data_IF_709813471868
#
_entry.id   IF_709813471868
#
_cell.length_a   1.000
_cell.length_b   1.000
_cell.length_c   1.000
_cell.angle_alpha   90.00
_cell.angle_beta   90.00
_cell.angle_gamma   90.00
#
_symmetry.space_group_name_H-M   'P 1'
#
loop_
_entity.id
_entity.type
_entity.pdbx_description
1 polymer ?
#
# COMPACT_ATOMS: atom_id res chain seq x y z
N UNK A 1 -39.59 43.52 -9.55
CA UNK A 1 -38.79 43.46 -10.86
C UNK A 1 -38.82 41.43 -10.78
N UNK A 2 -39.46 40.81 -11.75
CA UNK A 2 -38.89 39.59 -11.58
C UNK A 2 -37.46 39.44 -12.84
N UNK A 3 -36.15 38.48 -12.60
CA UNK A 3 -35.50 38.83 -13.51
C UNK A 3 -36.20 38.14 -14.78
N UNK A 4 -35.86 38.10 -16.16
CA UNK A 4 -35.96 37.70 -17.21
C UNK A 4 -35.47 36.13 -17.51
N UNK A 5 -36.43 35.20 -17.85
CA UNK A 5 -35.89 33.74 -18.37
C UNK A 5 -34.53 33.27 -18.77
N UNK A 6 -34.28 34.70 -19.81
CA UNK A 6 -33.23 34.08 -20.16
C UNK A 6 -31.70 34.45 -19.33
N UNK A 7 -31.99 35.25 -18.08
CA UNK A 7 -30.82 36.00 -17.37
C UNK A 7 -30.70 34.87 -16.49
N UNK A 8 -31.86 33.55 -16.00
CA UNK A 8 -31.98 32.71 -15.18
C UNK A 8 -31.34 31.25 -15.74
N UNK A 9 -31.72 31.55 -17.16
CA UNK A 9 -30.94 30.27 -18.17
C UNK A 9 -29.45 30.24 -17.85
N UNK A 10 -29.08 31.16 -18.52
CA UNK A 10 -27.66 31.49 -18.47
C UNK A 10 -26.82 31.54 -17.12
N UNK A 11 -27.04 32.13 -15.71
CA UNK A 11 -26.79 31.77 -14.83
C UNK A 11 -26.69 29.87 -14.40
N UNK A 12 -27.80 29.59 -14.40
CA UNK A 12 -27.67 28.22 -14.19
C UNK A 12 -26.71 27.24 -15.34
N UNK A 13 -26.55 27.64 -16.46
CA UNK A 13 -25.33 27.10 -16.86
C UNK A 13 -23.97 27.54 -16.91
N UNK A 14 -23.89 28.78 -16.26
CA UNK A 14 -22.44 29.30 -15.93
C UNK A 14 -22.00 28.45 -15.17
N UNK A 15 -23.23 28.23 -13.50
CA UNK A 15 -22.98 27.46 -12.70
C UNK A 15 -22.54 25.75 -12.67
N UNK A 16 -23.63 25.39 -13.55
CA UNK A 16 -23.24 24.06 -14.34
C UNK A 16 -21.69 23.44 -15.19
N UNK A 17 -21.18 24.70 -16.17
CA UNK A 17 -19.87 24.71 -16.62
C UNK A 17 -18.62 24.74 -15.40
N UNK A 18 -18.90 25.74 -14.50
CA UNK A 18 -18.17 26.28 -13.38
C UNK A 18 -17.68 24.67 -12.32
N UNK A 19 -19.16 24.17 -12.54
CA UNK A 19 -18.62 22.78 -11.43
C UNK A 19 -18.17 21.89 -12.36
N UNK A 20 -18.46 21.66 -13.87
CA UNK A 20 -18.16 20.80 -14.10
C UNK A 20 -16.84 21.07 -14.31
N UNK A 21 -16.07 22.25 -14.45
CA UNK A 21 -14.50 22.59 -14.61
C UNK A 21 -13.75 22.07 -13.40
N UNK A 22 -14.80 22.64 -12.48
CA UNK A 22 -13.65 22.33 -11.05
C UNK A 22 -13.75 20.62 -10.83
N UNK A 23 -15.22 20.35 -11.17
CA UNK A 23 -14.68 18.79 -11.05
C UNK A 23 -13.72 18.03 -12.08
N UNK A 24 -13.49 18.19 -13.02
CA UNK A 24 -12.16 17.53 -14.15
C UNK A 24 -10.92 18.33 -13.18
N UNK A 25 -10.64 19.69 -12.79
CA UNK A 25 -9.53 20.14 -12.48
C UNK A 25 -9.23 19.20 -11.67
N UNK A 26 -10.35 18.56 -10.38
CA UNK A 26 -10.15 17.75 -9.22
C UNK A 26 -10.00 16.45 -9.57
N UNK A 27 -10.26 15.60 -10.72
CA UNK A 27 -9.57 14.93 -10.84
C UNK A 27 -8.34 14.45 -11.99
N UNK A 28 -8.22 15.31 -12.79
CA UNK A 28 -6.72 15.52 -13.33
C UNK A 28 -5.71 15.91 -11.96
N UNK A 29 -5.99 16.63 -10.80
CA UNK A 29 -4.92 16.76 -9.81
C UNK A 29 -4.76 15.52 -8.95
N UNK A 30 -6.51 14.47 -9.08
CA UNK A 30 -6.24 13.64 -8.49
C UNK A 30 -5.39 12.31 -9.23
N UNK A 31 -5.35 12.14 -10.67
CA UNK A 31 -4.85 11.46 -11.75
C UNK A 31 -3.68 11.98 -11.82
N UNK A 32 -2.90 12.99 -11.32
CA UNK A 32 -1.28 13.57 -11.55
C UNK A 32 -0.57 13.11 -10.41
N UNK A 33 -1.07 12.76 -9.19
CA UNK A 33 -0.27 12.45 -7.78
C UNK A 33 -1.24 13.67 -6.82
N UNK A 34 -2.14 14.05 -6.82
CA UNK A 34 -2.85 14.45 -5.51
C UNK A 34 -2.35 16.08 -5.69
N UNK A 35 -1.64 16.94 -6.45
CA UNK A 35 -1.80 18.21 -6.03
C UNK A 35 -2.30 19.28 -7.17
N UNK A 36 -3.44 19.79 -6.87
CA UNK A 36 -3.72 20.84 -7.81
C UNK A 36 -3.00 22.22 -7.48
N UNK A 37 -2.37 22.85 -8.69
CA UNK A 37 -1.65 23.77 -8.78
C UNK A 37 -2.33 25.30 -9.61
N UNK A 38 -2.05 26.19 -9.29
CA UNK A 38 -2.61 27.47 -10.38
C UNK A 38 -0.97 27.79 -10.35
N UNK A 39 -0.41 28.24 -11.30
CA UNK A 39 0.88 29.01 -11.51
C UNK A 39 1.68 28.00 -10.25
N UNK A 40 2.26 29.30 -9.53
CA UNK A 40 3.47 28.15 -8.40
C UNK A 40 2.36 28.32 -7.29
N UNK A 41 1.28 28.45 -7.30
CA UNK A 41 0.43 28.51 -6.18
C UNK A 41 -0.04 26.87 -6.18
N UNK A 42 0.20 26.62 -5.00
CA UNK A 42 -0.43 24.93 -4.63
C UNK A 42 -1.96 25.30 -4.02
N UNK A 43 -3.10 24.97 -4.84
CA UNK A 43 -4.60 24.91 -4.14
C UNK A 43 -4.83 23.85 -2.94
N UNK A 44 -4.53 22.63 -3.45
CA UNK A 44 -5.01 21.35 -2.74
C UNK A 44 -3.79 20.54 -2.95
N UNK A 45 -3.27 19.84 -1.69
CA UNK A 45 -2.42 18.59 -1.52
C UNK A 45 -3.71 17.82 -0.95
N UNK A 46 -3.54 16.52 -1.90
CA UNK A 46 -4.38 15.24 -1.50
C UNK A 46 -3.70 13.92 -1.07
N UNK A 47 -3.83 13.59 0.51
CA UNK A 47 -3.07 12.70 0.72
C UNK A 47 -2.75 11.55 0.16
N UNK A 48 -3.57 10.37 -1.07
CA UNK A 48 -3.49 9.84 -1.51
C UNK A 48 -2.22 9.92 -2.75
N UNK A 49 -2.25 11.44 -3.19
CA UNK A 49 -1.12 11.69 -4.02
C UNK A 49 0.09 12.10 -4.01
N UNK A 50 0.36 12.10 -2.35
CA UNK A 50 2.23 11.48 -2.01
C UNK A 50 2.63 10.34 -2.02
N UNK A 51 1.64 9.56 -1.35
CA UNK A 51 1.99 8.13 -1.29
C UNK A 51 2.05 7.47 -3.26
N UNK A 52 1.12 7.94 -3.50
CA UNK A 52 0.73 7.12 -5.40
C UNK A 52 2.10 7.42 -6.08
N UNK A 53 2.69 8.78 -5.58
CA UNK A 53 3.38 9.38 -6.67
C UNK A 53 5.37 8.27 -5.93
N UNK A 54 5.12 8.15 -4.80
CA UNK A 54 6.35 7.72 -3.77
C UNK A 54 6.34 6.43 -4.33
N UNK A 55 4.97 5.67 -4.57
CA UNK A 55 4.76 4.26 -4.94
C UNK A 55 5.20 3.77 -6.73
N UNK A 56 4.29 4.63 -6.87
CA UNK A 56 4.95 4.93 -8.45
C UNK A 56 6.34 5.02 -8.84
N UNK A 57 7.42 5.25 -7.95
CA UNK A 57 8.54 5.56 -7.82
C UNK A 57 9.55 4.06 -7.51
N UNK A 58 8.65 3.31 -6.35
CA UNK A 58 9.37 2.25 -5.44
C UNK A 58 8.98 1.11 -6.55
N UNK A 59 8.12 1.01 -7.36
CA UNK A 59 7.60 0.02 -7.82
C UNK A 59 8.48 -0.27 -9.21
N UNK A 60 9.30 0.68 -9.21
CA UNK A 60 10.20 0.22 -10.76
C UNK A 60 11.24 -0.57 -10.63
N UNK A 61 11.32 -1.47 -11.60
CA UNK A 61 12.83 -2.96 -11.20
C UNK A 61 13.83 -2.11 -10.64
N UNK A 62 14.42 -0.94 -11.17
CA UNK A 62 15.89 -0.53 -10.65
C UNK A 62 15.40 0.76 -10.30
N UNK A 63 15.65 1.19 -9.36
CA UNK A 63 15.15 2.97 -8.55
C UNK A 63 16.79 3.40 -8.84
N UNK A 64 16.81 4.01 -9.28
CA UNK A 64 17.86 5.17 -9.37
C UNK A 64 17.80 6.37 -8.08
N UNK A 65 19.35 6.51 -7.43
CA UNK A 65 19.62 7.27 -6.08
C UNK A 65 18.58 8.16 -6.35
N UNK A 66 18.41 9.08 -6.94
CA UNK A 66 17.74 10.48 -7.32
C UNK A 66 16.18 10.09 -7.07
N UNK A 67 15.44 8.92 -8.01
CA UNK A 67 14.39 8.62 -7.54
C UNK A 67 14.42 8.42 -5.80
N UNK A 68 15.16 7.54 -5.18
CA UNK A 68 15.06 6.99 -4.31
C UNK A 68 15.17 7.88 -3.35
N UNK A 69 15.90 8.73 -3.18
CA UNK A 69 15.75 10.57 -2.35
C UNK A 69 14.19 11.03 -2.75
N UNK A 70 14.04 11.33 -3.77
CA UNK A 70 12.61 11.91 -4.30
C UNK A 70 11.53 11.15 -3.62
N UNK A 71 11.71 9.42 -3.67
CA UNK A 71 10.36 9.08 -3.05
C UNK A 71 10.60 9.52 -1.21
N UNK A 72 11.86 9.01 -0.73
CA UNK A 72 11.97 9.31 0.90
C UNK A 72 11.48 10.62 1.07
N UNK A 73 11.98 11.76 0.31
CA UNK A 73 11.49 12.68 0.44
C UNK A 73 9.71 12.94 0.34
N UNK A 74 8.70 12.17 -0.11
CA UNK A 74 7.73 11.91 -0.30
C UNK A 74 6.86 11.58 0.54
N UNK A 75 7.43 10.75 1.45
CA UNK A 75 6.96 9.55 2.59
C UNK A 75 7.43 10.58 3.55
N UNK A 76 8.23 11.45 3.87
CA UNK A 76 8.64 12.36 5.12
C UNK A 76 7.37 13.63 4.82
N UNK A 77 7.40 14.06 3.80
CA UNK A 77 6.15 14.90 3.47
C UNK A 77 4.84 14.30 3.76
N UNK A 78 4.44 13.16 3.36
CA UNK A 78 3.28 12.31 3.63
C UNK A 78 2.83 12.06 5.19
N UNK A 79 3.83 11.59 6.03
CA UNK A 79 4.22 11.73 7.13
C UNK A 79 4.01 12.92 8.41
N UNK A 80 4.72 13.95 7.48
CA UNK A 80 4.33 15.24 8.35
C UNK A 80 3.18 15.57 7.90
N UNK A 81 2.13 15.72 7.34
CA UNK A 81 0.34 15.28 7.00
C UNK A 81 -0.40 14.53 7.27
N UNK A 82 -0.15 13.08 7.63
CA UNK A 82 -0.58 12.26 7.93
C UNK A 82 0.63 11.37 8.89
N UNK A 83 0.57 11.47 10.07
CA UNK A 83 1.79 10.92 11.09
C UNK A 83 1.69 9.64 11.28
N UNK A 84 -0.01 9.02 10.58
CA UNK A 84 -0.45 7.41 10.83
C UNK A 84 -0.10 6.97 9.45
N UNK A 85 0.50 7.35 8.76
CA UNK A 85 0.77 6.48 7.26
C UNK A 85 1.61 5.50 7.68
N UNK A 86 1.05 4.39 7.94
CA UNK A 86 2.12 3.16 7.68
C UNK A 86 2.62 2.73 6.55
N UNK A 87 2.21 3.08 5.25
CA UNK A 87 3.14 3.09 4.27
C UNK A 87 4.38 3.62 3.78
N UNK A 88 3.95 5.29 3.89
CA UNK A 88 4.86 5.56 3.94
C UNK A 88 6.19 5.77 5.51
N UNK A 89 5.91 4.98 6.49
CA UNK A 89 6.92 4.68 7.12
C UNK A 89 7.46 3.44 6.65
N UNK A 90 6.47 2.26 5.84
CA UNK A 90 7.47 1.20 5.61
C UNK A 90 8.15 1.48 4.33
N UNK A 91 7.97 2.36 3.69
CA UNK A 91 8.89 2.93 2.44
C UNK A 91 9.91 3.62 2.62
N UNK A 92 10.54 4.49 3.66
CA UNK A 92 10.96 4.30 4.22
C UNK A 92 11.82 3.21 4.58
N UNK A 93 11.58 2.67 5.50
CA UNK A 93 12.25 1.71 6.18
C UNK A 93 12.99 0.51 5.03
N UNK A 94 11.86 0.74 3.64
CA UNK A 94 12.64 0.02 2.56
C UNK A 94 13.57 0.53 1.72
N UNK A 95 13.48 1.87 1.67
CA UNK A 95 14.37 2.95 0.65
C UNK A 95 15.59 3.19 1.57
N UNK A 96 15.94 2.80 3.04
CA UNK A 96 17.20 3.02 3.79
C UNK A 96 17.57 1.71 3.87
N UNK A 97 16.65 0.74 3.47
CA UNK A 97 17.38 -0.96 3.60
C UNK A 97 18.47 -1.54 2.57
N UNK A 98 19.36 -1.94 3.10
CA UNK A 98 20.75 -2.59 2.43
C UNK A 98 20.22 -3.43 1.49
N UNK A 99 20.52 -4.06 0.17
CA UNK A 99 20.30 -5.45 -0.52
C UNK A 99 20.60 -6.57 0.06
N UNK A 100 22.17 -5.95 0.94
CA UNK A 100 22.41 -7.17 2.30
C UNK A 100 23.34 -6.67 3.25
N UNK A 101 22.78 -6.98 4.65
CA UNK A 101 23.32 -6.51 5.87
C UNK A 101 21.97 -6.28 6.77
N UNK A 102 22.64 -5.66 8.23
CA UNK A 102 22.05 -4.80 8.57
C UNK A 102 20.77 -3.92 8.87
N UNK A 103 19.40 -3.70 9.25
CA UNK A 103 18.91 -2.55 8.89
C UNK A 103 19.67 -1.62 9.52
N UNK A 104 19.59 0.10 9.16
CA UNK A 104 19.80 0.99 10.29
C UNK A 104 19.34 1.45 11.26
N UNK A 105 19.74 2.06 12.40
CA UNK A 105 18.54 1.96 13.79
C UNK A 105 17.45 3.02 13.09
N UNK A 106 17.78 3.97 11.75
CA UNK A 106 16.37 4.69 11.58
C UNK A 106 15.51 3.74 10.24
N UNK A 107 16.02 2.96 9.81
CA UNK A 107 15.86 1.53 9.08
C UNK A 107 14.26 0.77 9.79
N UNK A 108 14.96 0.29 10.97
CA UNK A 108 14.28 -0.76 12.39
C UNK A 108 13.04 -0.08 12.97
N UNK A 109 13.78 1.60 13.18
CA UNK A 109 12.71 2.58 13.78
C UNK A 109 11.16 2.75 13.20
N UNK A 110 11.43 3.07 11.61
CA UNK A 110 10.15 3.04 10.68
C UNK A 110 9.35 1.94 10.63
N UNK A 111 10.09 0.52 10.40
CA UNK A 111 9.74 -0.58 10.35
C UNK A 111 8.80 -1.24 11.41
N UNK A 112 9.26 -0.69 12.58
CA UNK A 112 8.91 -1.04 13.89
C UNK A 112 7.61 0.21 14.08
N UNK A 113 7.66 1.54 13.52
CA UNK A 113 6.53 2.26 13.56
C UNK A 113 5.39 1.73 12.60
N UNK A 114 5.66 1.16 11.73
CA UNK A 114 4.16 0.33 10.78
C UNK A 114 3.65 -0.36 11.43
N UNK A 115 4.72 -1.45 12.15
CA UNK A 115 3.83 -2.14 13.17
C UNK A 115 2.77 -1.80 14.24
N UNK A 116 3.36 -0.46 14.65
CA UNK A 116 2.31 -0.06 15.89
C UNK A 116 1.42 0.84 15.46
N UNK A 117 1.29 1.29 13.93
CA UNK A 117 0.20 1.68 13.83
C UNK A 117 -1.09 0.93 13.04
N UNK A 118 -0.62 -0.13 12.03
CA UNK A 118 -1.39 -0.84 12.03
C UNK A 118 -0.87 -2.77 12.04
N UNK A 119 -1.76 -3.18 13.06
CA UNK A 119 -1.48 -5.05 13.40
C UNK A 119 -1.16 -5.92 11.92
N UNK A 120 -1.99 -5.51 11.02
CA UNK A 120 -2.28 -6.33 9.94
C UNK A 120 -2.36 -5.35 8.61
N UNK A 121 -1.79 -5.23 7.70
CA UNK A 121 -2.49 -4.72 6.51
C UNK A 121 -2.13 -5.71 5.14
N UNK A 122 -3.26 -5.64 5.06
CA UNK A 122 -3.81 -6.57 3.45
C UNK A 122 -3.11 -6.10 2.56
N UNK A 123 -2.90 -5.11 2.10
CA UNK A 123 -2.23 -4.62 0.87
C UNK A 123 -0.63 -4.84 1.16
N UNK A 124 -0.23 -3.90 1.97
CA UNK A 124 1.32 -4.03 2.75
C UNK A 124 2.20 -5.07 2.75
N UNK A 125 1.17 -5.75 3.24
CA UNK A 125 1.68 -6.71 4.94
C UNK A 125 2.69 -8.12 3.95
N UNK A 126 2.29 -8.31 3.21
CA UNK A 126 3.45 -9.32 2.46
C UNK A 126 4.44 -8.32 2.36
N UNK A 127 4.92 -7.27 1.83
CA UNK A 127 5.71 -6.74 1.30
C UNK A 127 6.67 -6.33 2.70
N UNK A 128 5.77 -5.87 4.03
CA UNK A 128 6.31 -5.81 5.12
C UNK A 128 6.87 -6.96 6.23
N UNK A 129 6.13 -8.20 5.64
CA UNK A 129 6.39 -9.26 6.33
C UNK A 129 7.45 -9.94 5.90
N UNK A 130 7.95 -9.38 4.33
CA UNK A 130 9.49 -9.88 3.69
C UNK A 130 10.55 -9.01 3.73
N UNK A 131 10.02 -7.45 4.11
CA UNK A 131 11.15 -6.87 4.60
C UNK A 131 11.44 -7.36 6.07
N UNK A 132 10.91 -7.77 6.64
CA UNK A 132 11.48 -8.20 8.38
C UNK A 132 12.23 -9.16 8.33
N UNK A 133 11.77 -10.13 7.33
CA UNK A 133 12.26 -11.40 7.32
C UNK A 133 13.67 -11.61 6.37
N UNK A 134 14.19 -10.30 5.66
CA UNK A 134 15.12 -10.05 5.17
C UNK A 134 16.50 -9.86 6.15
N UNK A 135 16.01 -9.27 7.02
CA UNK A 135 16.78 -8.58 8.31
C UNK A 135 16.83 -9.48 9.52
N UNK A 136 15.99 -10.30 9.57
CA UNK A 136 15.62 -11.28 10.55
C UNK A 136 15.96 -10.81 12.12
N UNK A 137 17.70 -11.28 11.77
CA UNK A 137 18.53 -11.10 12.74
C UNK A 137 18.82 -9.71 14.05
N UNK A 138 18.43 -8.83 13.07
CA UNK A 138 18.86 -7.56 13.17
C UNK A 138 17.21 -6.97 14.34
N UNK A 139 16.10 -8.12 13.97
CA UNK A 139 15.05 -7.48 14.66
C UNK A 139 14.84 -8.01 16.29
N UNK A 140 14.63 -7.21 17.15
CA UNK A 140 14.16 -7.67 18.61
C UNK A 140 13.00 -8.93 18.93
N UNK A 141 13.26 -9.19 19.99
CA UNK A 141 12.06 -10.02 20.23
C UNK A 141 10.57 -9.94 20.00
N UNK A 142 10.66 -8.64 20.17
CA UNK A 142 8.80 -8.26 20.11
C UNK A 142 8.66 -8.17 18.89
N UNK A 143 9.14 -7.19 17.79
CA UNK A 143 9.32 -7.24 16.74
C UNK A 143 8.90 -8.64 15.94
N UNK A 144 9.33 -9.61 16.08
CA UNK A 144 9.43 -10.78 16.07
C UNK A 144 8.24 -11.67 15.88
N UNK A 145 7.47 -11.08 17.29
CA UNK A 145 6.64 -11.92 17.60
C UNK A 145 5.43 -11.17 16.96
N UNK A 146 5.56 -9.71 16.39
CA UNK A 146 4.63 -9.32 15.76
C UNK A 146 4.46 -9.50 13.87
N UNK A 147 5.63 -9.52 13.42
CA UNK A 147 6.06 -10.17 12.38
C UNK A 147 5.14 -11.54 12.15
N UNK A 148 5.17 -12.54 13.09
CA UNK A 148 4.47 -14.25 13.20
C UNK A 148 3.03 -13.74 13.40
N UNK A 149 2.64 -13.02 13.58
CA UNK A 149 1.46 -12.74 13.89
C UNK A 149 0.34 -12.00 12.54
N UNK A 150 1.33 -11.27 12.08
CA UNK A 150 1.15 -11.08 10.92
C UNK A 150 0.86 -11.90 9.48
N UNK A 151 1.86 -12.39 9.99
CA UNK A 151 1.91 -14.10 8.52
C UNK A 151 0.78 -14.56 9.48
N UNK A 152 0.16 -15.07 10.05
CA UNK A 152 -0.67 -16.04 10.80
C UNK A 152 -1.95 -15.42 10.09
N UNK A 153 -2.26 -13.91 10.56
CA UNK A 153 -3.53 -13.47 10.05
C UNK A 153 -3.46 -13.24 8.58
N UNK A 154 -2.58 -12.73 7.93
CA UNK A 154 -2.34 -13.08 6.49
C UNK A 154 -2.13 -13.95 6.07
N UNK A 155 -2.26 -15.54 6.00
CA UNK A 155 -2.77 -16.43 5.93
C UNK A 155 -4.13 -16.93 5.87
N UNK A 156 -4.47 -16.79 7.07
CA UNK A 156 -6.16 -17.13 6.74
C UNK A 156 -7.19 -16.06 6.06
N UNK A 157 -6.62 -14.89 5.38
CA UNK A 157 -6.94 -13.80 4.30
C UNK A 157 -7.27 -14.07 3.12
N UNK A 158 -8.66 -14.57 2.69
CA UNK A 158 -8.53 -14.59 0.99
C UNK A 158 -8.16 -13.68 -0.07
N UNK A 159 -7.27 -13.98 -1.06
CA UNK A 159 -6.85 -13.27 -1.97
C UNK A 159 -5.27 -13.01 -1.76
N UNK A 160 -5.16 -13.11 -0.31
CA UNK A 160 -3.53 -12.79 0.23
C UNK A 160 -2.52 -13.55 0.50
N UNK A 161 -2.92 -15.01 0.98
CA UNK A 161 -2.61 -16.41 1.30
C UNK A 161 -1.69 -16.71 0.38
N UNK A 162 -2.07 -16.82 -0.53
CA UNK A 162 -1.19 -16.91 -1.93
C UNK A 162 -0.22 -16.20 -2.13
N UNK A 163 0.08 -14.82 -2.00
CA UNK A 163 1.47 -13.80 -1.40
C UNK A 163 2.18 -14.24 -0.55
N UNK A 164 1.48 -14.36 0.45
CA UNK A 164 2.69 -15.02 1.73
C UNK A 164 3.00 -16.31 1.41
N UNK A 165 2.46 -17.30 1.09
CA UNK A 165 2.81 -18.72 0.43
C UNK A 165 4.03 -18.82 -0.26
N UNK A 166 4.23 -17.65 -1.34
CA UNK A 166 5.16 -16.97 -2.08
C UNK A 166 6.20 -16.82 -1.59
N UNK A 167 6.39 -16.24 -0.32
CA UNK A 167 7.22 -15.37 0.09
C UNK A 167 8.62 -16.32 0.14
N UNK A 168 8.76 -17.32 0.97
CA UNK A 168 10.09 -18.00 1.04
C UNK A 168 11.00 -18.18 -0.50
N UNK A 169 10.22 -18.23 -1.36
CA UNK A 169 10.75 -17.98 -2.86
C UNK A 169 11.56 -16.44 -3.18
N UNK A 170 11.36 -15.71 -2.31
CA UNK A 170 12.05 -14.20 -2.60
C UNK A 170 12.73 -13.93 -1.31
N UNK A 171 12.89 -14.33 -0.46
CA UNK A 171 13.59 -14.20 0.91
C UNK A 171 14.73 -14.65 0.80
N UNK A 172 16.19 -13.94 0.83
CA UNK A 172 17.51 -14.25 0.36
C UNK A 172 17.65 -14.90 1.87
N UNK A 173 17.40 -13.77 3.22
CA UNK A 173 17.94 -14.38 4.29
C UNK A 173 17.31 -15.61 4.71
N UNK A 174 18.73 -16.57 5.23
CA UNK A 174 18.52 -18.09 5.22
C UNK A 174 17.85 -18.40 6.76
N UNK A 175 17.98 -17.20 7.64
CA UNK A 175 17.31 -17.82 9.06
C UNK A 175 15.89 -17.15 9.09
N UNK A 176 15.45 -15.83 8.73
CA UNK A 176 14.38 -15.48 8.20
C UNK A 176 13.25 -16.40 7.26
N UNK A 177 13.58 -17.00 5.89
CA UNK A 177 13.30 -17.67 5.43
C UNK A 177 12.80 -19.27 5.88
N UNK A 178 14.05 -19.71 7.00
CA UNK A 178 13.74 -20.98 8.34
C UNK A 178 12.31 -20.82 9.06
N UNK A 179 12.57 -19.32 9.59
CA UNK A 179 10.76 -18.73 10.51
C UNK A 179 10.09 -18.37 9.88
N UNK A 180 10.05 -18.37 8.75
CA UNK A 180 8.50 -18.54 7.98
C UNK A 180 8.61 -19.83 7.43
N UNK A 181 9.53 -21.20 7.03
CA UNK A 181 8.59 -22.26 6.58
C UNK A 181 7.90 -22.73 8.09
N UNK A 182 8.55 -22.42 9.14
CA UNK A 182 8.09 -22.99 10.75
C UNK A 182 6.59 -22.74 10.63
N UNK A 183 6.07 -21.75 10.64
CA UNK A 183 5.02 -20.63 10.97
C UNK A 183 4.05 -21.56 9.70
N UNK A 184 4.36 -21.70 8.70
CA UNK A 184 3.59 -21.61 7.59
C UNK A 184 3.00 -23.87 7.42
N UNK A 185 4.30 -24.21 7.87
CA UNK A 185 3.69 -26.03 7.87
C UNK A 185 2.32 -26.21 8.83
N UNK A 186 2.62 -25.67 10.04
CA UNK A 186 1.09 -25.62 10.55
C UNK A 186 -0.18 -25.27 9.73
N UNK A 187 -0.17 -24.01 9.05
CA UNK A 187 -0.98 -23.61 8.43
C UNK A 187 -1.21 -24.43 6.92
N UNK A 188 -0.63 -25.23 6.40
CA UNK A 188 -0.65 -26.05 5.37
C UNK A 188 -1.65 -27.34 5.80
N UNK A 189 -1.26 -27.71 7.20
CA UNK A 189 -2.20 -29.19 7.66
C UNK A 189 -3.47 -28.95 7.41
N UNK A 190 -3.60 -27.70 7.68
CA UNK A 190 -5.50 -27.14 8.48
C UNK A 190 -6.22 -26.80 6.95
N UNK A 191 -5.67 -26.73 5.95
CA UNK A 191 -6.32 -25.69 4.56
C UNK A 191 -6.93 -27.48 3.91
N UNK A 192 -6.88 -28.82 4.06
CA UNK A 192 -6.90 -29.81 3.69
C UNK A 192 -8.54 -30.26 4.05
N UNK A 193 -9.50 -29.80 5.08
CA UNK A 193 -10.53 -30.17 5.63
C UNK A 193 -11.60 -29.59 5.38
N UNK A 194 -11.93 -29.61 4.03
CA UNK A 194 -13.53 -29.03 3.54
C UNK A 194 -13.46 -29.13 2.32
N UNK A 195 -12.95 -30.18 1.29
CA UNK A 195 -13.26 -31.00 0.46
C UNK A 195 -14.93 -31.60 0.72
N UNK A 196 -15.22 -31.23 1.40
CA UNK A 196 -16.86 -31.88 1.13
C UNK A 196 -17.66 -31.64 -0.25
N UNK A 197 -17.56 -32.43 -1.26
CA UNK A 197 -18.29 -32.51 -2.01
C UNK A 197 -19.89 -31.88 -1.92
N UNK A 198 -20.16 -30.64 -2.03
CA UNK A 198 -21.51 -30.68 -2.22
C UNK A 198 -21.63 -31.36 -4.14
N UNK A 199 -22.62 -32.50 -4.16
CA UNK A 199 -23.53 -32.47 -5.22
C UNK A 199 -24.45 -31.41 -5.18
N UNK A 200 -24.84 -31.14 -6.50
CA UNK A 200 -26.03 -30.35 -6.96
C UNK A 200 -25.60 -28.66 -7.06
N UNK A 201 -25.58 -28.16 -8.53
CA UNK A 201 -26.05 -26.81 -8.42
C UNK A 201 -25.23 -26.79 -9.81
N UNK A 202 -25.83 -27.35 -10.84
CA UNK A 202 -25.90 -26.89 -12.41
C UNK A 202 -26.82 -25.18 -12.35
N UNK A 203 -26.06 -24.78 -12.11
CA UNK A 203 -26.87 -23.17 -12.48
C UNK A 203 -25.64 -22.39 -13.45
N UNK A 204 -26.24 -21.74 -14.90
CA UNK A 204 -25.91 -21.48 -16.05
C UNK A 204 -25.77 -19.78 -15.79
N UNK A 205 -24.48 -19.03 -16.66
CA UNK A 205 -23.92 -18.06 -17.13
C UNK A 205 -24.96 -16.78 -17.06
N UNK A 206 -24.02 -15.97 -17.17
CA UNK A 206 -23.87 -15.07 -18.32
C UNK A 206 -22.63 -14.57 -18.92
N UNK A 207 -22.25 -14.93 -20.22
CA UNK A 207 -21.25 -14.26 -20.96
C UNK A 207 -21.23 -12.61 -20.91
N UNK A 208 -20.95 -11.82 -20.82
CA UNK A 208 -20.62 -10.85 -20.59
C UNK A 208 -18.94 -10.26 -21.60
N UNK A 209 -19.11 -10.36 -23.13
CA UNK A 209 -18.27 -10.11 -23.96
C UNK A 209 -17.09 -9.10 -23.87
N UNK A 210 -15.97 -8.48 -24.12
CA UNK A 210 -15.37 -7.28 -25.53
C UNK A 210 -14.05 -8.17 -26.11
#
# INVERSE_FOLDING_TARGET
>A
MSPSPALRVSALGGLAAATLAGSIATLVALNAGGAASLGPVRLLTLAGGLDRRADAIVSQPAISKVDAETAARLSREAIGEWPYDTEAWLRLAWLDSPQSGALSPTSLANLRKSYDLVAVDRDWGPLRVRLALEHWQGLDPDLRRRVEQEVRLLCGMPGVRGAVMNLPATITNGEGRLALLLWLVPLSATGKVEGKTSPLGAQALPSHGN
#
